data_IF_476596278889
#
_entry.id   IF_476596278889
#
_cell.length_a   1.000
_cell.length_b   1.000
_cell.length_c   1.000
_cell.angle_alpha   90.00
_cell.angle_beta   90.00
_cell.angle_gamma   90.00
#
_symmetry.space_group_name_H-M   'P 1'
#
loop_
_entity.id
_entity.type
_entity.pdbx_description
1 polymer ?
#
# COMPACT_ATOMS: atom_id res chain seq x y z
N UNK A 1 -6.54 35.66 29.79
CA UNK A 1 -6.74 35.58 28.42
C UNK A 1 -5.06 35.79 27.94
N UNK A 2 -4.16 36.22 28.49
CA UNK A 2 -3.05 36.42 27.93
C UNK A 2 -1.90 35.33 28.02
N UNK A 3 -2.33 34.44 28.56
CA UNK A 3 -1.72 33.24 28.95
C UNK A 3 -1.72 32.17 27.75
N UNK A 4 -2.74 32.11 27.51
CA UNK A 4 -3.34 31.02 26.45
C UNK A 4 -2.26 31.37 24.52
N UNK A 5 -1.61 32.38 24.46
CA UNK A 5 -1.09 33.02 23.41
C UNK A 5 0.59 32.70 23.35
N UNK A 6 0.88 32.60 25.16
CA UNK A 6 2.51 32.13 24.74
C UNK A 6 2.83 30.78 24.25
N UNK A 7 1.77 29.31 25.13
CA UNK A 7 1.87 28.27 24.10
C UNK A 7 1.41 28.15 22.70
N UNK A 8 0.99 28.77 21.95
CA UNK A 8 0.36 28.74 20.42
C UNK A 8 1.76 28.31 19.76
N UNK A 9 3.03 29.03 19.62
CA UNK A 9 4.18 27.96 19.27
C UNK A 9 4.53 26.99 19.18
N UNK A 10 4.61 26.36 21.22
CA UNK A 10 4.58 24.75 21.28
C UNK A 10 3.66 24.04 20.89
N UNK A 11 2.26 24.47 20.78
CA UNK A 11 1.26 23.78 20.35
C UNK A 11 1.02 23.48 18.87
N UNK A 12 1.62 24.96 17.64
CA UNK A 12 1.07 24.76 16.57
C UNK A 12 2.75 23.63 15.95
N UNK A 13 4.27 23.66 17.02
CA UNK A 13 5.37 22.93 16.61
C UNK A 13 4.99 21.52 16.50
N UNK A 14 4.08 21.28 17.82
CA UNK A 14 3.32 19.49 17.86
C UNK A 14 2.53 19.42 17.27
N UNK A 15 1.37 20.20 16.69
CA UNK A 15 0.32 19.85 15.98
C UNK A 15 1.16 19.25 14.60
N UNK A 16 2.56 20.11 13.79
CA UNK A 16 3.28 20.07 12.52
C UNK A 16 4.11 18.94 13.07
N UNK A 17 4.40 18.41 13.83
CA UNK A 17 5.33 17.13 14.05
C UNK A 17 4.40 15.63 14.13
N UNK A 18 3.01 16.25 14.56
CA UNK A 18 1.94 15.01 14.54
C UNK A 18 1.04 14.88 12.84
N UNK A 19 0.70 16.30 12.34
CA UNK A 19 1.07 16.01 11.31
C UNK A 19 1.48 15.24 10.11
N UNK A 20 2.94 15.70 10.38
CA UNK A 20 3.99 15.49 9.75
C UNK A 20 4.11 13.46 9.38
N UNK A 21 4.21 13.20 11.10
CA UNK A 21 4.00 11.42 11.13
C UNK A 21 2.96 10.90 10.67
N UNK A 22 1.85 11.36 11.09
CA UNK A 22 0.79 10.83 10.19
C UNK A 22 1.07 10.54 8.90
N UNK A 23 1.20 11.62 7.84
CA UNK A 23 1.19 12.00 6.74
C UNK A 23 2.74 11.22 5.96
N UNK A 24 3.63 10.64 6.58
CA UNK A 24 4.50 9.89 6.62
C UNK A 24 3.93 7.78 6.80
N UNK A 25 3.37 8.00 7.93
CA UNK A 25 2.57 6.35 8.11
C UNK A 25 1.39 6.21 7.21
N UNK A 26 0.62 6.95 6.77
CA UNK A 26 -0.65 7.21 6.51
C UNK A 26 -0.63 7.14 4.79
N UNK A 27 -0.03 8.48 4.35
CA UNK A 27 -0.40 8.67 2.71
C UNK A 27 1.11 8.52 2.32
N UNK A 28 1.87 8.37 2.41
CA UNK A 28 3.88 8.02 1.87
C UNK A 28 3.79 6.42 1.16
N UNK A 29 3.08 5.43 1.52
CA UNK A 29 3.63 4.28 1.61
C UNK A 29 4.46 3.46 0.41
N UNK A 30 3.07 3.93 -0.71
CA UNK A 30 3.60 3.07 -1.69
C UNK A 30 2.79 3.07 -3.18
N UNK A 31 1.59 4.57 -3.06
CA UNK A 31 1.14 5.10 -4.30
C UNK A 31 1.17 5.91 -5.42
N UNK A 32 3.29 6.12 -5.31
CA UNK A 32 3.71 6.59 -6.16
C UNK A 32 4.99 5.08 -6.76
N UNK A 33 4.69 4.27 -6.42
CA UNK A 33 5.32 3.45 -7.16
C UNK A 33 5.04 3.06 -8.31
N UNK A 34 6.17 3.15 -9.24
CA UNK A 34 5.91 3.36 -10.85
C UNK A 34 6.87 1.77 -11.70
N UNK A 35 6.37 0.95 -12.30
CA UNK A 35 6.80 -0.23 -12.18
C UNK A 35 7.61 -0.35 -13.58
N UNK A 36 9.20 -0.67 -13.74
CA UNK A 36 9.71 -0.33 -14.98
C UNK A 36 9.76 -1.82 -15.68
N UNK A 37 9.20 -2.64 -15.06
CA UNK A 37 8.91 -3.54 -16.05
C UNK A 37 7.05 -4.62 -16.05
N UNK A 38 6.43 -5.02 -16.94
CA UNK A 38 5.35 -5.65 -16.54
C UNK A 38 5.17 -7.52 -16.15
N UNK A 39 6.30 -7.48 -15.11
CA UNK A 39 6.77 -8.82 -14.81
C UNK A 39 6.01 -8.97 -13.86
N UNK A 40 4.55 -9.31 -13.62
CA UNK A 40 3.94 -9.20 -12.18
C UNK A 40 4.63 -9.76 -11.13
N UNK A 41 5.78 -10.60 -11.00
CA UNK A 41 6.31 -11.00 -9.60
C UNK A 41 7.42 -10.36 -9.41
N UNK A 42 8.48 -9.60 -10.01
CA UNK A 42 8.79 -8.74 -9.81
C UNK A 42 8.10 -7.08 -9.49
N UNK A 43 6.81 -7.03 -9.57
CA UNK A 43 6.26 -5.71 -8.99
C UNK A 43 5.49 -6.19 -8.04
N UNK A 44 4.80 -7.60 -7.41
CA UNK A 44 4.71 -8.07 -6.78
C UNK A 44 6.19 -8.19 -5.48
N UNK A 45 7.13 -8.52 -5.65
CA UNK A 45 8.29 -8.36 -4.69
C UNK A 45 8.59 -6.85 -4.19
N UNK A 46 8.41 -5.67 -5.54
CA UNK A 46 8.80 -4.73 -4.92
C UNK A 46 7.60 -3.83 -4.34
N UNK A 47 6.56 -3.62 -4.56
CA UNK A 47 5.14 -2.76 -4.07
C UNK A 47 4.59 -3.80 -3.04
N UNK A 48 4.19 -5.00 -3.41
CA UNK A 48 3.22 -5.53 -2.57
C UNK A 48 3.87 -6.29 -1.52
N UNK A 49 4.76 -7.14 -1.52
CA UNK A 49 4.99 -8.01 -0.13
C UNK A 49 5.64 -6.96 1.08
N UNK A 50 6.01 -4.92 0.78
CA UNK A 50 5.92 -5.19 2.81
C UNK A 50 4.86 -5.33 3.22
N UNK A 51 3.73 -5.42 2.84
CA UNK A 51 2.37 -5.48 3.42
C UNK A 51 1.79 -6.85 3.30
N UNK A 52 1.81 -7.34 2.20
CA UNK A 52 1.34 -9.07 2.17
C UNK A 52 1.67 -9.57 2.24
N UNK A 53 3.52 -9.83 2.74
CA UNK A 53 4.31 -10.91 2.43
C UNK A 53 4.60 -11.55 1.42
N UNK A 54 5.71 -12.70 1.42
CA UNK A 54 6.77 -12.80 0.51
C UNK A 54 5.56 -13.85 0.01
N UNK A 55 4.38 -14.78 0.68
CA UNK A 55 3.43 -15.70 0.32
C UNK A 55 2.34 -15.08 0.01
N UNK A 56 1.57 -14.10 0.99
CA UNK A 56 0.66 -13.43 0.79
C UNK A 56 0.22 -13.47 2.12
N UNK A 57 0.90 -14.13 3.28
CA UNK A 57 0.58 -14.20 4.55
C UNK A 57 0.34 -13.02 5.27
N UNK A 58 0.70 -11.67 5.19
CA UNK A 58 0.10 -10.53 5.77
C UNK A 58 1.39 -10.23 6.88
N UNK A 59 1.41 -9.42 7.15
CA UNK A 59 2.37 -9.22 8.25
C UNK A 59 1.49 -8.78 9.67
N UNK A 60 1.75 -9.63 10.53
CA UNK A 60 0.81 -9.39 11.83
C UNK A 60 -0.68 -8.39 11.74
N UNK A 61 -1.03 -8.07 13.03
CA UNK A 61 -2.81 -7.93 12.68
C UNK A 61 -2.86 -6.39 11.66
N UNK A 62 -2.16 -5.40 11.81
CA UNK A 62 -1.92 -4.32 10.96
C UNK A 62 -2.22 -4.66 9.29
N UNK A 63 -1.45 -5.71 8.78
CA UNK A 63 -1.17 -6.08 7.32
C UNK A 63 -2.28 -7.69 7.24
N UNK A 64 -3.52 -7.10 6.30
CA UNK A 64 -4.17 -8.51 5.88
C UNK A 64 -3.04 -9.69 5.37
N UNK A 65 -3.43 -11.18 5.28
CA UNK A 65 -3.30 -11.95 4.65
C UNK A 65 -4.27 -11.97 3.38
N UNK A 66 -3.78 -12.14 2.37
CA UNK A 66 -4.75 -12.50 1.42
C UNK A 66 -5.68 -13.58 1.41
N UNK A 67 -6.45 -13.47 0.98
CA UNK A 67 -8.34 -14.54 1.06
C UNK A 67 -7.37 -16.02 0.02
N UNK A 68 -8.00 -16.98 0.78
CA UNK A 68 -8.49 -18.18 -0.32
C UNK A 68 -9.01 -18.07 -1.65
N UNK A 69 -9.89 -16.86 -1.89
CA UNK A 69 -10.28 -17.29 -3.02
C UNK A 69 -10.58 -15.19 -2.83
N UNK A 70 -9.93 -14.61 -4.27
CA UNK A 70 -10.01 -13.27 -4.87
C UNK A 70 -10.45 -13.56 -5.80
N UNK A 71 -11.53 -12.69 -6.20
CA UNK A 71 -11.86 -12.12 -7.90
C UNK A 71 -11.08 -11.50 -8.42
N UNK A 72 -10.81 -11.48 -9.77
CA UNK A 72 -9.67 -11.08 -10.52
C UNK A 72 -9.61 -9.48 -10.57
N UNK A 73 -11.30 -9.03 -10.36
CA UNK A 73 -11.74 -7.85 -11.02
C UNK A 73 -12.21 -7.18 -9.52
N UNK A 74 -11.90 -7.85 -8.62
CA UNK A 74 -12.11 -6.74 -6.66
C UNK A 74 -10.53 -6.65 -6.75
N UNK A 75 -9.62 -7.40 -7.16
CA UNK A 75 -8.12 -7.25 -7.05
C UNK A 75 -7.33 -6.46 -7.77
N UNK A 76 -8.23 -5.90 -9.08
CA UNK A 76 -8.06 -5.08 -10.06
C UNK A 76 -8.39 -3.92 -9.45
N UNK A 77 -9.63 -3.69 -9.06
CA UNK A 77 -10.54 -2.22 -8.28
C UNK A 77 -9.33 -2.12 -6.94
N UNK A 78 -8.88 -2.66 -6.09
CA UNK A 78 -8.01 -2.31 -4.72
C UNK A 78 -6.99 -2.21 -4.72
N UNK A 79 -6.54 -2.23 -6.12
CA UNK A 79 -4.81 -1.95 -6.33
C UNK A 79 -5.43 -0.97 -7.02
N UNK A 80 -6.26 -0.47 -7.99
CA UNK A 80 -6.26 1.07 -8.59
C UNK A 80 -6.72 1.92 -7.81
N UNK A 81 -7.74 1.57 -6.62
CA UNK A 81 -8.57 2.70 -6.09
C UNK A 81 -7.89 3.17 -4.71
N UNK A 82 -7.25 2.07 -4.48
CA UNK A 82 -7.21 1.42 -2.71
C UNK A 82 -8.45 1.35 -1.55
N UNK A 83 -8.04 1.56 -0.69
CA UNK A 83 -8.80 1.60 0.35
C UNK A 83 -7.87 2.35 1.80
N UNK A 84 -8.78 2.58 2.57
CA UNK A 84 -8.19 3.05 4.24
C UNK A 84 -6.85 2.92 4.38
N UNK A 85 -6.79 1.48 3.62
CA UNK A 85 -5.41 0.66 4.84
C UNK A 85 -4.54 0.63 3.35
N UNK A 86 -5.29 0.33 2.45
CA UNK A 86 -4.11 -0.02 1.27
C UNK A 86 -4.14 1.35 0.19
N UNK A 87 -3.28 2.26 0.07
CA UNK A 87 -2.58 2.99 -0.98
C UNK A 87 -3.06 2.63 -2.36
N UNK A 88 -3.76 3.83 -2.97
CA UNK A 88 -3.77 3.64 -4.53
C UNK A 88 -2.32 3.31 -5.31
N UNK A 89 -2.70 2.60 -6.33
CA UNK A 89 -1.65 2.47 -6.82
C UNK A 89 -1.54 3.01 -8.51
N UNK A 90 -1.58 4.20 -8.27
CA UNK A 90 -1.74 5.15 -9.70
C UNK A 90 -1.37 4.81 -10.45
N UNK A 91 0.09 4.52 -10.95
CA UNK A 91 1.39 4.26 -11.73
C UNK A 91 0.97 2.82 -12.45
N UNK A 92 0.31 2.05 -11.96
CA UNK A 92 0.64 0.51 -12.52
C UNK A 92 -1.23 0.80 -13.11
N UNK A 93 -0.82 0.62 -14.37
CA UNK A 93 -2.35 0.69 -15.28
C UNK A 93 -2.29 -0.31 -16.48
N UNK A 94 -3.19 -0.12 -17.00
CA UNK A 94 -3.29 -1.28 -18.48
C UNK A 94 -3.06 -2.26 -18.22
N UNK A 95 -2.88 -2.69 -19.09
CA UNK A 95 -2.45 -4.31 -19.19
C UNK A 95 -1.30 -5.05 -17.75
N UNK A 96 -0.93 -3.81 -17.44
CA UNK A 96 0.57 -4.23 -16.16
C UNK A 96 -0.73 -4.38 -15.39
N UNK A 97 -1.40 -3.64 -14.83
CA UNK A 97 -2.34 -4.00 -13.88
C UNK A 97 -3.46 -4.86 -14.04
N UNK A 98 -3.68 -5.27 -14.56
CA UNK A 98 -4.83 -6.35 -15.37
C UNK A 98 -3.70 -7.65 -15.02
N UNK A 99 -2.91 -8.21 -15.68
CA UNK A 99 -1.57 -9.11 -15.32
C UNK A 99 -0.97 -9.20 -14.09
N UNK A 100 -0.49 -8.12 -13.06
CA UNK A 100 -0.75 -8.27 -11.97
C UNK A 100 -1.89 -8.50 -11.10
N UNK A 101 -2.98 -7.94 -11.33
CA UNK A 101 -4.09 -8.71 -10.56
C UNK A 101 -4.80 -9.77 -10.60
N UNK A 102 -4.45 -10.55 -12.13
CA UNK A 102 -4.62 -12.04 -12.01
C UNK A 102 -3.33 -12.67 -11.75
N UNK A 103 -2.48 -12.19 -11.57
CA UNK A 103 -1.26 -13.12 -11.05
C UNK A 103 -1.50 -13.09 -9.16
N UNK A 104 -2.33 -12.14 -8.60
CA UNK A 104 -2.51 -12.33 -7.59
C UNK A 104 -3.79 -13.01 -7.26
N UNK A 105 -4.62 -12.82 -8.17
CA UNK A 105 -6.13 -13.92 -8.20
C UNK A 105 -5.54 -15.22 -7.88
N UNK A 106 -4.34 -15.69 -9.17
CA UNK A 106 -4.05 -16.55 -8.83
C UNK A 106 -3.55 -17.30 -8.26
N UNK A 107 -2.89 -16.78 -7.01
CA UNK A 107 -1.90 -17.14 -6.20
C UNK A 107 -0.32 -17.66 -6.27
N UNK A 108 0.32 -16.62 -7.75
CA UNK A 108 0.88 -16.41 -8.44
C UNK A 108 2.30 -16.37 -7.46
N UNK A 109 1.87 -15.45 -6.47
CA UNK A 109 3.29 -15.43 -5.41
C UNK A 109 3.68 -16.70 -4.92
N UNK A 110 2.47 -17.55 -4.65
CA UNK A 110 3.51 -19.15 -4.30
C UNK A 110 4.07 -19.95 -5.28
N UNK A 111 4.67 -19.59 -6.29
CA UNK A 111 5.17 -20.33 -7.53
C UNK A 111 6.77 -19.79 -7.78
N UNK A 112 6.46 -18.86 -7.26
CA UNK A 112 7.69 -17.92 -7.58
C UNK A 112 8.64 -18.10 -6.03
N UNK A 113 9.12 -19.67 -5.42
CA UNK A 113 10.11 -19.38 -4.81
C UNK A 113 11.39 -19.16 -5.57
N UNK A 114 11.98 -18.21 -4.62
CA UNK A 114 13.56 -17.61 -4.81
C UNK A 114 14.42 -18.92 -3.54
#
# INVERSE_FOLDING_TARGET
>A
MRKLTKWLPFMALMATIAGSSLYLFFGGGNGYYKPATADPAVIYRQACVECHGKRGEGKGVLYPAFDKYMDEEDVLREIREGNWRMPAFRYIRGDTLMILARFIADHGYLKHKE
#
